data_IF_194485611470
#
_entry.id   IF_194485611470
#
_cell.length_a   1.000
_cell.length_b   1.000
_cell.length_c   1.000
_cell.angle_alpha   90.00
_cell.angle_beta   90.00
_cell.angle_gamma   90.00
#
_symmetry.space_group_name_H-M   'P 1'
#
loop_
_entity.id
_entity.type
_entity.pdbx_description
1 polymer ?
#
# COMPACT_ATOMS: atom_id res chain seq x y z
N UNK A 1 17.26 -57.49 -5.16
CA UNK A 1 17.79 -56.22 -4.14
C UNK A 1 18.26 -54.94 -5.73
N UNK A 2 17.85 -54.25 -5.89
CA UNK A 2 18.37 -52.82 -6.80
C UNK A 2 18.12 -51.74 -6.13
N UNK A 3 18.51 -51.20 -5.75
CA UNK A 3 18.66 -49.78 -4.90
C UNK A 3 18.29 -48.83 -5.62
N UNK A 4 17.15 -48.15 -5.96
CA UNK A 4 16.64 -46.78 -6.37
C UNK A 4 16.74 -45.80 -5.94
N UNK A 5 17.93 -44.84 -6.58
CA UNK A 5 18.32 -43.44 -6.17
C UNK A 5 17.39 -43.03 -5.96
N UNK A 6 16.70 -42.25 -5.82
CA UNK A 6 15.76 -40.59 -5.92
C UNK A 6 16.89 -39.60 -6.05
N UNK A 7 16.84 -39.34 -6.97
CA UNK A 7 17.49 -37.59 -7.30
C UNK A 7 16.06 -36.89 -7.23
N UNK A 8 16.06 -35.99 -5.96
CA UNK A 8 15.08 -35.18 -6.63
C UNK A 8 16.08 -33.88 -7.09
N UNK A 9 15.74 -33.37 -8.38
CA UNK A 9 16.36 -31.55 -8.62
C UNK A 9 15.58 -31.01 -8.58
N UNK A 10 15.96 -29.63 -7.00
CA UNK A 10 16.00 -28.72 -6.61
C UNK A 10 16.00 -27.59 -7.86
N UNK A 11 15.11 -26.74 -8.30
CA UNK A 11 14.96 -26.02 -9.47
C UNK A 11 15.28 -24.50 -8.93
N UNK A 12 15.92 -24.13 -8.47
CA UNK A 12 16.00 -22.81 -7.48
C UNK A 12 16.28 -21.97 -9.15
N UNK A 13 15.33 -21.49 -9.42
CA UNK A 13 15.45 -19.81 -10.55
C UNK A 13 15.61 -18.88 -9.66
N UNK A 14 17.13 -18.39 -9.71
CA UNK A 14 17.38 -17.31 -9.33
C UNK A 14 17.50 -15.98 -10.72
N UNK A 15 16.20 -15.38 -10.23
CA UNK A 15 15.64 -13.62 -10.69
C UNK A 15 17.90 -13.14 -10.66
N UNK A 16 18.86 -13.21 -11.01
CA UNK A 16 19.74 -11.89 -11.31
C UNK A 16 19.14 -10.99 -12.24
N UNK A 17 18.85 -9.86 -11.83
CA UNK A 17 18.45 -8.68 -12.43
C UNK A 17 19.85 -7.94 -12.42
N UNK A 18 20.82 -8.20 -13.44
CA UNK A 18 22.05 -7.98 -13.58
C UNK A 18 21.85 -6.12 -14.39
N UNK A 19 22.64 -5.11 -13.41
CA UNK A 19 22.35 -3.75 -13.47
C UNK A 19 23.89 -3.47 -14.11
N UNK A 20 23.44 -3.22 -15.52
CA UNK A 20 24.93 -2.92 -16.71
C UNK A 20 24.11 -1.54 -16.97
N UNK A 21 25.09 -0.89 -16.12
CA UNK A 21 25.66 1.10 -16.97
C UNK A 21 26.16 1.01 -17.94
N UNK A 22 25.48 1.55 -19.04
CA UNK A 22 26.54 2.07 -20.47
C UNK A 22 26.17 3.52 -20.49
N UNK A 23 26.91 4.32 -20.14
CA UNK A 23 26.97 6.02 -20.65
C UNK A 23 26.97 5.79 -22.27
N UNK A 24 26.06 7.06 -23.09
CA UNK A 24 26.79 7.86 -23.60
C UNK A 24 25.66 9.28 -24.02
N UNK A 25 26.60 10.17 -23.84
CA UNK A 25 25.41 11.93 -24.17
C UNK A 25 26.41 12.14 -25.77
N UNK A 26 26.03 13.27 -26.34
CA UNK A 26 24.87 13.82 -26.02
C UNK A 26 24.16 14.48 -27.97
N UNK A 27 23.32 15.14 -27.93
CA UNK A 27 23.06 16.31 -29.10
C UNK A 27 22.09 16.42 -28.98
N UNK A 28 22.61 18.54 -29.03
CA UNK A 28 21.37 19.31 -28.69
C UNK A 28 20.11 19.49 -30.02
N UNK A 29 19.43 20.25 -29.64
CA UNK A 29 19.06 22.03 -30.20
C UNK A 29 17.46 22.10 -30.27
N UNK A 30 17.57 23.38 -29.47
CA UNK A 30 17.13 24.60 -29.83
C UNK A 30 15.78 25.16 -30.68
N UNK A 31 14.89 25.81 -29.76
CA UNK A 31 14.55 27.64 -30.36
C UNK A 31 13.47 27.16 -29.70
N UNK A 32 12.73 28.30 -28.98
CA UNK A 32 12.29 29.93 -28.39
C UNK A 32 11.27 29.41 -29.39
N UNK A 33 9.74 30.27 -29.21
CA UNK A 33 9.89 31.63 -28.33
C UNK A 33 8.19 31.92 -27.84
N UNK A 34 7.93 32.85 -27.54
CA UNK A 34 7.26 33.67 -26.80
C UNK A 34 5.79 33.60 -27.06
N UNK A 35 4.96 34.04 -25.77
CA UNK A 35 5.39 35.28 -25.16
C UNK A 35 3.46 35.76 -24.83
N UNK A 36 3.76 36.65 -23.21
CA UNK A 36 2.95 37.65 -23.11
C UNK A 36 1.28 37.46 -22.48
N UNK A 37 0.66 38.00 -22.14
CA UNK A 37 0.45 39.22 -21.54
C UNK A 37 -0.91 38.65 -20.00
N UNK A 38 -0.46 40.00 -19.54
CA UNK A 38 -1.20 40.46 -18.05
C UNK A 38 -2.28 40.91 -18.53
N UNK A 39 -3.21 40.62 -17.27
CA UNK A 39 -4.14 42.53 -16.86
C UNK A 39 -4.66 41.96 -15.29
N UNK A 40 -4.21 43.41 -14.80
CA UNK A 40 -4.72 43.19 -13.48
C UNK A 40 -5.66 43.75 -13.38
N UNK A 41 -6.48 43.84 -12.52
CA UNK A 41 -7.64 45.08 -11.36
C UNK A 41 -7.49 44.27 -9.80
N UNK A 42 -7.04 44.89 -9.05
CA UNK A 42 -7.62 46.30 -8.07
C UNK A 42 -9.08 46.82 -8.01
N UNK A 43 -8.98 46.64 -6.37
CA UNK A 43 -9.57 47.64 -5.69
C UNK A 43 -10.43 46.76 -4.44
N UNK A 44 -10.06 47.06 -3.41
CA UNK A 44 -9.78 48.29 -1.99
C UNK A 44 -11.46 48.60 -0.86
N UNK A 45 -11.06 48.25 -0.25
CA UNK A 45 -11.28 49.00 0.97
C UNK A 45 -11.81 48.71 2.30
N UNK A 46 -11.73 48.60 3.23
CA UNK A 46 -12.00 49.82 4.76
C UNK A 46 -13.32 48.29 4.94
N UNK A 47 -12.80 49.00 6.85
CA UNK A 47 -12.53 49.68 7.83
C UNK A 47 -12.86 48.80 8.99
N UNK A 48 -11.78 49.36 9.99
CA UNK A 48 -11.50 48.98 11.13
C UNK A 48 -12.78 49.21 12.42
N UNK A 49 -13.18 48.42 13.50
CA UNK A 49 -13.08 49.17 14.91
C UNK A 49 -13.48 47.64 16.09
N UNK A 50 -12.68 46.99 16.91
CA UNK A 50 -12.43 47.78 18.14
C UNK A 50 -12.97 48.03 19.21
N UNK A 51 -12.77 47.03 20.36
CA UNK A 51 -13.21 46.92 21.38
C UNK A 51 -12.66 46.29 22.64
N UNK A 52 -11.76 46.89 23.43
CA UNK A 52 -11.02 45.79 24.27
C UNK A 52 -11.84 45.22 25.66
N UNK A 53 -11.07 44.04 26.28
CA UNK A 53 -10.78 43.70 27.63
C UNK A 53 -11.69 42.53 28.01
N UNK A 54 -11.19 41.42 28.68
CA UNK A 54 -10.46 41.05 29.82
C UNK A 54 -10.30 39.72 30.26
N UNK A 55 -9.78 39.73 30.90
CA UNK A 55 -8.90 38.27 31.44
C UNK A 55 -9.89 37.75 32.01
N UNK A 56 -10.00 36.61 32.06
CA UNK A 56 -10.18 35.43 32.82
C UNK A 56 -9.72 33.88 32.08
N UNK A 57 -8.70 33.68 33.01
CA UNK A 57 -8.21 32.48 33.01
C UNK A 57 -8.82 31.22 33.58
N UNK A 58 -9.87 30.53 32.76
CA UNK A 58 -10.00 29.49 33.26
C UNK A 58 -9.14 27.93 32.35
N UNK A 59 -8.58 27.27 33.15
CA UNK A 59 -8.10 25.96 32.84
C UNK A 59 -8.82 25.18 32.55
N UNK A 60 -9.27 24.83 30.99
CA UNK A 60 -9.98 24.10 30.95
C UNK A 60 -9.65 22.60 29.95
N UNK A 61 -9.43 22.01 31.14
CA UNK A 61 -8.93 20.60 29.88
C UNK A 61 -10.09 20.01 29.31
N UNK A 62 -9.23 20.49 28.00
CA UNK A 62 -10.11 20.47 26.29
C UNK A 62 -9.56 18.76 26.28
N UNK A 63 -10.20 18.07 26.69
CA UNK A 63 -10.10 16.69 25.94
C UNK A 63 -11.08 16.59 24.51
N UNK A 64 -10.08 16.92 23.88
CA UNK A 64 -10.66 17.48 22.61
C UNK A 64 -10.81 15.78 22.04
N UNK A 65 -12.04 15.25 22.36
CA UNK A 65 -12.19 13.97 21.91
C UNK A 65 -12.57 14.15 20.81
N UNK A 66 -11.77 13.31 19.69
CA UNK A 66 -11.40 13.34 18.34
C UNK A 66 -12.48 13.19 17.54
N UNK A 67 -13.43 13.66 16.68
CA UNK A 67 -14.58 13.29 15.91
C UNK A 67 -15.15 11.48 15.76
N UNK A 68 -15.61 11.39 16.12
CA UNK A 68 -16.13 9.66 15.72
C UNK A 68 -16.25 9.65 14.29
N UNK A 69 -15.63 8.87 13.60
CA UNK A 69 -16.14 8.75 12.17
C UNK A 69 -17.41 7.82 11.86
N UNK A 70 -17.56 8.43 10.28
CA UNK A 70 -19.17 8.04 10.24
C UNK A 70 -19.20 6.46 9.83
N UNK A 71 -20.29 6.07 10.49
CA UNK A 71 -20.32 4.29 10.17
C UNK A 71 -20.84 4.17 8.61
N UNK A 72 -19.58 3.17 8.21
CA UNK A 72 -20.05 2.92 6.88
C UNK A 72 -19.26 1.55 6.59
N UNK A 73 -19.42 1.20 5.26
CA UNK A 73 -18.79 -0.53 4.93
C UNK A 73 -17.61 0.03 5.40
N UNK A 74 -16.56 1.06 5.06
CA UNK A 74 -14.83 1.12 5.46
C UNK A 74 -15.16 1.06 7.08
N UNK A 75 -15.77 1.54 7.76
CA UNK A 75 -15.96 1.53 9.41
C UNK A 75 -16.02 -0.07 9.39
N UNK A 76 -17.05 -0.77 8.85
CA UNK A 76 -18.04 -1.73 9.54
C UNK A 76 -17.25 -2.94 9.01
N UNK A 77 -16.21 -3.27 7.85
CA UNK A 77 -15.70 -4.17 7.38
C UNK A 77 -13.99 -3.82 6.86
N UNK A 78 -13.57 -3.88 8.25
CA UNK A 78 -12.14 -3.43 8.07
C UNK A 78 -11.39 -4.64 7.67
N UNK A 79 -10.13 -4.31 7.02
CA UNK A 79 -9.36 -5.52 6.43
C UNK A 79 -8.99 -6.62 6.99
N UNK A 80 -8.64 -7.67 7.03
CA UNK A 80 -8.67 -9.23 7.58
C UNK A 80 -7.30 -9.83 6.77
N UNK A 81 -6.53 -9.06 6.39
CA UNK A 81 -5.10 -9.40 5.68
C UNK A 81 -4.25 -8.36 5.41
N UNK A 82 -3.14 -9.09 6.00
CA UNK A 82 -1.46 -8.15 6.35
C UNK A 82 -1.05 -7.60 4.47
N UNK A 83 -1.69 -8.87 3.88
CA UNK A 83 -1.47 -8.75 2.30
C UNK A 83 -1.68 -7.48 1.67
N UNK A 84 -0.93 -6.64 0.77
CA UNK A 84 -0.98 -5.29 0.03
C UNK A 84 -2.09 -5.42 -1.34
N UNK A 85 -3.10 -5.82 -1.62
CA UNK A 85 -3.92 -6.10 -2.64
C UNK A 85 -4.24 -4.52 -3.87
N UNK A 86 -3.68 -3.74 -3.42
CA UNK A 86 -3.73 -2.48 -4.17
C UNK A 86 -2.89 -2.69 -5.59
N UNK A 87 -3.95 -1.71 -6.56
CA UNK A 87 -3.79 -1.31 -7.86
C UNK A 87 -2.58 -0.75 -8.01
N UNK A 88 -1.29 -1.38 -8.69
CA UNK A 88 -0.44 -0.90 -9.52
C UNK A 88 -0.10 -0.94 -11.10
N UNK A 89 -0.98 -1.69 -11.49
CA UNK A 89 -0.40 -2.32 -13.06
C UNK A 89 -2.00 -2.05 -13.85
N UNK A 90 -1.51 -2.62 -15.11
CA UNK A 90 -2.98 -2.69 -15.78
C UNK A 90 -2.50 -3.92 -16.27
N UNK A 91 -3.92 -5.22 -16.33
CA UNK A 91 -4.06 -6.40 -17.59
C UNK A 91 -4.57 -5.89 -18.96
N UNK A 92 -3.85 -5.30 -19.68
CA UNK A 92 -4.25 -5.09 -20.96
C UNK A 92 -5.31 -5.36 -21.80
N UNK A 93 -5.65 -7.02 -21.55
CA UNK A 93 -6.70 -7.75 -21.59
C UNK A 93 -6.93 -9.17 -21.13
N UNK A 94 -8.10 -9.38 -20.91
CA UNK A 94 -8.41 -11.07 -20.04
C UNK A 94 -9.49 -11.48 -21.12
N UNK A 95 -9.38 -12.75 -21.55
CA UNK A 95 -10.77 -12.87 -21.97
C UNK A 95 -10.79 -14.59 -21.25
N UNK A 96 -12.15 -14.47 -20.72
CA UNK A 96 -12.26 -15.27 -19.45
C UNK A 96 -11.14 -16.10 -18.48
N UNK A 97 -10.49 -15.12 -18.32
CA UNK A 97 -8.70 -15.93 -17.23
C UNK A 97 -10.00 -15.74 -15.79
N UNK A 98 -9.45 -17.08 -15.24
CA UNK A 98 -9.49 -17.53 -14.11
C UNK A 98 -8.43 -16.66 -12.90
N UNK A 99 -8.57 -15.75 -12.15
CA UNK A 99 -7.68 -15.76 -11.08
C UNK A 99 -8.08 -16.24 -9.43
N UNK A 100 -6.94 -16.35 -9.06
CA UNK A 100 -7.09 -17.28 -7.77
C UNK A 100 -5.74 -16.65 -6.94
N UNK A 101 -5.89 -16.35 -5.69
CA UNK A 101 -5.07 -15.98 -4.77
C UNK A 101 -5.40 -16.82 -3.36
N UNK A 102 -4.13 -17.02 -2.68
CA UNK A 102 -4.21 -17.39 -1.33
C UNK A 102 -3.86 -16.15 -0.45
N UNK A 103 -5.06 -15.79 0.36
CA UNK A 103 -4.69 -14.72 1.50
C UNK A 103 -4.62 -15.22 2.88
N UNK A 104 -3.57 -14.61 3.47
CA UNK A 104 -3.32 -15.11 4.97
C UNK A 104 -4.29 -14.48 5.44
N UNK A 105 -5.18 -14.69 6.46
CA UNK A 105 -6.16 -13.78 7.35
C UNK A 105 -5.89 -13.42 9.14
N UNK A 106 -5.94 -12.36 9.11
CA UNK A 106 -5.68 -11.70 10.57
C UNK A 106 -6.65 -12.34 11.86
N UNK A 107 -7.67 -12.69 11.58
CA UNK A 107 -8.67 -13.47 12.31
C UNK A 107 -8.92 -14.42 11.89
N UNK A 108 -9.32 -15.38 12.40
CA UNK A 108 -9.86 -16.72 11.79
C UNK A 108 -11.22 -17.05 12.64
N UNK A 109 -11.76 -18.27 12.23
CA UNK A 109 -13.37 -18.47 12.73
C UNK A 109 -14.30 -18.04 11.57
N UNK A 110 -15.67 -18.12 11.81
CA UNK A 110 -16.48 -17.46 11.33
C UNK A 110 -17.00 -16.06 10.93
N UNK A 111 -16.67 -15.38 9.99
CA UNK A 111 -16.86 -13.78 9.61
C UNK A 111 -18.15 -13.53 8.66
N UNK A 112 -18.29 -12.51 9.01
CA UNK A 112 -18.82 -11.72 7.63
C UNK A 112 -18.01 -10.82 6.77
N UNK A 113 -17.78 -11.18 5.71
CA UNK A 113 -17.11 -10.61 4.89
C UNK A 113 -17.57 -9.56 4.03
N UNK A 114 -17.11 -8.79 3.32
CA UNK A 114 -16.97 -7.73 1.96
C UNK A 114 -15.96 -7.28 1.77
N UNK A 115 -15.45 -7.31 -0.15
CA UNK A 115 -15.22 -7.01 -0.92
C UNK A 115 -14.93 -5.57 -1.22
N UNK A 116 -14.25 -4.75 -0.96
CA UNK A 116 -13.64 -3.68 -1.56
C UNK A 116 -12.75 -3.94 -2.96
N UNK A 117 -13.55 -3.13 -4.00
CA UNK A 117 -12.97 -2.64 -5.58
C UNK A 117 -12.53 -1.55 -5.90
N UNK A 118 -11.26 -1.03 -6.71
CA UNK A 118 -11.66 0.35 -7.29
C UNK A 118 -11.36 -0.26 -8.77
N UNK A 119 -11.68 0.65 -9.71
CA UNK A 119 -11.12 0.13 -11.37
C UNK A 119 -10.25 1.47 -11.87
N UNK A 120 -9.56 1.94 -10.11
CA UNK A 120 -8.15 2.93 -10.76
C UNK A 120 -6.62 2.56 -9.98
N UNK A 121 -6.19 2.86 -10.85
CA UNK A 121 -4.36 2.47 -10.43
C UNK A 121 -4.60 3.52 -9.67
N UNK A 122 -3.73 3.46 -8.41
CA UNK A 122 -2.73 3.94 -6.97
C UNK A 122 -1.58 4.43 -7.44
N UNK A 123 -0.72 3.47 -8.23
CA UNK A 123 0.63 3.69 -8.27
C UNK A 123 0.58 3.15 -9.19
N UNK A 124 1.96 3.69 -9.95
CA UNK A 124 2.32 3.11 -11.91
C UNK A 124 3.49 2.19 -11.20
N UNK A 125 3.29 1.29 -11.52
CA UNK A 125 4.28 0.17 -11.73
C UNK A 125 4.77 -0.23 -13.23
N UNK A 126 5.29 0.60 -13.94
CA UNK A 126 5.73 0.91 -15.61
C UNK A 126 6.55 1.42 -15.74
N UNK A 127 7.45 0.87 -16.79
CA UNK A 127 9.09 1.48 -17.44
C UNK A 127 8.61 2.82 -18.06
N UNK A 128 9.36 3.58 -17.42
CA UNK A 128 8.65 4.85 -18.54
C UNK A 128 7.33 5.83 -18.15
N UNK A 129 6.22 5.07 -17.68
CA UNK A 129 4.85 5.40 -18.00
C UNK A 129 4.52 6.10 -16.55
N UNK A 130 4.68 6.89 -16.20
CA UNK A 130 3.72 7.62 -14.73
C UNK A 130 2.43 7.90 -14.60
N UNK A 131 2.07 7.48 -16.43
CA UNK A 131 0.29 7.99 -16.82
C UNK A 131 -0.36 7.46 -16.11
N UNK A 132 -0.71 6.33 -15.38
CA UNK A 132 -1.55 5.89 -14.79
C UNK A 132 -1.97 6.02 -13.72
N UNK A 133 -0.88 6.96 -12.47
CA UNK A 133 -1.42 7.38 -11.27
C UNK A 133 -2.79 7.96 -11.49
N UNK A 134 -3.53 7.63 -10.33
CA UNK A 134 -5.26 8.32 -10.61
C UNK A 134 -5.80 7.95 -12.00
N UNK A 135 -5.28 7.33 -12.60
CA UNK A 135 -6.20 7.09 -13.56
C UNK A 135 -7.07 5.52 -13.98
N UNK A 136 -8.55 5.87 -13.98
CA UNK A 136 -9.84 5.04 -14.12
C UNK A 136 -8.97 3.25 -15.36
N UNK A 137 -9.23 2.19 -15.09
CA UNK A 137 -9.28 1.02 -15.97
C UNK A 137 -9.91 1.22 -16.75
N UNK A 138 -10.44 0.06 -17.66
CA UNK A 138 -11.04 -0.06 -19.00
C UNK A 138 -12.37 -0.71 -18.22
N UNK A 139 -13.10 -1.17 -19.25
CA UNK A 139 -14.83 -2.17 -18.74
C UNK A 139 -14.23 -3.40 -18.92
N UNK A 140 -14.55 -3.66 -17.83
CA UNK A 140 -14.56 -5.55 -17.73
C UNK A 140 -15.92 -5.61 -17.23
N UNK A 141 -15.73 -7.78 -17.02
CA UNK A 141 -16.91 -7.71 -16.50
C UNK A 141 -16.16 -8.81 -15.62
N UNK A 142 -16.86 -9.19 -14.19
CA UNK A 142 -16.79 -10.35 -13.24
C UNK A 142 -17.64 -11.01 -13.31
N UNK A 143 -16.98 -12.40 -13.24
CA UNK A 143 -18.38 -13.43 -12.78
C UNK A 143 -17.74 -14.92 -12.19
N UNK A 144 -18.28 -15.62 -11.53
CA UNK A 144 -18.08 -16.46 -10.63
C UNK A 144 -17.12 -15.90 -9.46
N UNK A 145 -17.45 -15.14 -8.81
CA UNK A 145 -15.85 -14.84 -7.76
C UNK A 145 -16.75 -15.81 -6.84
N UNK A 146 -15.57 -16.32 -5.80
CA UNK A 146 -15.65 -16.81 -5.01
C UNK A 146 -15.29 -16.89 -4.13
N UNK A 147 -15.00 -16.97 -2.71
CA UNK A 147 -14.34 -17.55 -1.57
C UNK A 147 -13.74 -18.84 -0.63
N UNK A 148 -13.09 -19.39 -0.62
CA UNK A 148 -12.90 -20.48 0.26
C UNK A 148 -12.05 -20.53 1.26
N UNK A 149 -12.08 -21.87 1.47
CA UNK A 149 -10.91 -22.21 2.92
C UNK A 149 -9.72 -23.15 1.80
N UNK A 150 -8.80 -22.41 1.52
CA UNK A 150 -7.67 -23.30 1.48
C UNK A 150 -6.42 -24.29 1.96
N UNK A 151 -7.29 -24.48 2.82
CA UNK A 151 -6.33 -24.95 3.52
C UNK A 151 -4.79 -24.20 4.41
N UNK A 152 -4.07 -25.18 4.82
CA UNK A 152 -2.83 -24.12 5.03
C UNK A 152 -1.26 -24.27 4.03
N UNK A 153 -1.79 -24.95 3.52
CA UNK A 153 -0.78 -24.85 1.99
C UNK A 153 -1.44 -24.61 0.81
N UNK A 154 -0.98 -24.29 -0.37
CA UNK A 154 -1.53 -24.36 -1.71
C UNK A 154 -1.54 -25.49 -2.33
N UNK A 155 -1.08 -26.63 -2.10
CA UNK A 155 -0.96 -28.01 -2.01
C UNK A 155 -2.36 -29.05 -1.18
N UNK A 156 -3.37 -28.35 -0.61
CA UNK A 156 -4.07 -28.71 0.13
C UNK A 156 -5.07 -28.31 -0.71
N UNK A 157 -6.47 -29.08 -0.28
CA UNK A 157 -7.84 -29.27 -1.43
C UNK A 157 -8.46 -27.60 -0.96
N UNK A 158 -8.92 -27.14 -1.58
CA UNK A 158 -9.64 -26.07 -1.34
C UNK A 158 -11.25 -26.31 -1.46
N UNK A 159 -11.84 -25.98 -0.03
CA UNK A 159 -13.42 -26.39 0.16
C UNK A 159 -14.06 -25.19 0.98
N UNK A 160 -15.11 -25.88 0.38
CA UNK A 160 -16.11 -24.38 1.86
C UNK A 160 -16.21 -23.03 0.61
N UNK A 161 -16.42 -23.71 -0.95
CA UNK A 161 -16.34 -22.27 -1.30
C UNK A 161 -17.67 -22.16 -1.67
N UNK A 162 -17.39 -20.68 -1.27
CA UNK A 162 -19.02 -19.89 -1.56
C UNK A 162 -18.99 -18.58 -2.69
N UNK A 163 -20.03 -18.60 -2.94
CA UNK A 163 -20.06 -17.46 -3.88
C UNK A 163 -20.33 -16.24 -3.41
N UNK A 164 -19.77 -15.43 -4.04
CA UNK A 164 -19.33 -13.54 -4.26
C UNK A 164 -20.36 -13.27 -4.62
N UNK A 165 -21.61 -12.33 -4.56
CA UNK A 165 -22.35 -11.36 -5.66
C UNK A 165 -22.28 -9.84 -5.08
N UNK A 166 -23.34 -9.08 -6.43
CA UNK A 166 -22.76 -7.92 -6.54
C UNK A 166 -24.19 -7.25 -6.90
N UNK A 167 -24.76 -6.96 -5.60
CA UNK A 167 -26.66 -6.60 -6.06
C UNK A 167 -26.83 -7.84 -5.99
N UNK A 168 -27.04 -8.63 -5.72
CA UNK A 168 -27.58 -10.43 -5.92
C UNK A 168 -27.44 -11.31 -6.76
N UNK A 169 -26.35 -10.42 -7.45
CA UNK A 169 -26.30 -11.28 -9.18
C UNK A 169 -24.47 -11.68 -8.57
N UNK A 170 -24.40 -12.75 -9.74
CA UNK A 170 -22.70 -13.88 -10.12
C UNK A 170 -22.25 -13.06 -10.74
N UNK A 171 -22.48 -11.76 -11.50
CA UNK A 171 -21.39 -11.31 -12.54
C UNK A 171 -22.11 -9.82 -12.16
N UNK A 172 -21.18 -9.25 -12.55
CA UNK A 172 -21.16 -7.58 -12.73
C UNK A 172 -20.38 -7.32 -13.69
N UNK A 173 -20.36 -6.38 -14.40
CA UNK A 173 -20.20 -5.68 -15.15
C UNK A 173 -19.66 -4.18 -14.53
N UNK A 174 -18.14 -3.61 -14.72
CA UNK A 174 -17.60 -2.97 -14.14
C UNK A 174 -17.00 -1.64 -14.97
N UNK A 175 -17.45 -0.63 -14.99
CA UNK A 175 -17.39 0.59 -15.94
C UNK A 175 -16.30 1.30 -14.93
N UNK A 176 -15.28 2.41 -16.35
CA UNK A 176 -14.42 3.10 -15.68
C UNK A 176 -14.62 4.11 -14.67
N UNK A 177 -13.41 3.85 -13.29
CA UNK A 177 -13.49 4.76 -12.96
C UNK A 177 -14.49 4.43 -11.46
N UNK A 178 -15.25 3.24 -11.41
CA UNK A 178 -16.11 2.33 -10.47
C UNK A 178 -15.17 2.30 -9.49
N UNK A 179 -15.91 2.68 -8.08
CA UNK A 179 -15.91 1.75 -7.07
C UNK A 179 -16.57 1.30 -6.18
N UNK A 180 -16.41 -0.16 -5.80
CA UNK A 180 -17.87 -1.07 -5.46
C UNK A 180 -17.51 -1.80 -4.34
N UNK A 181 -18.40 -2.16 -2.87
CA UNK A 181 -18.08 -3.68 -2.36
C UNK A 181 -19.25 -4.19 -2.85
N UNK A 182 -18.50 -5.66 -2.61
CA UNK A 182 -19.75 -7.39 -2.96
C UNK A 182 -20.87 -6.88 -1.76
N UNK A 183 -21.84 -7.76 -2.16
CA UNK A 183 -22.44 -8.08 -1.38
C UNK A 183 -21.85 -8.85 -0.12
N UNK A 184 -22.54 -9.26 1.13
CA UNK A 184 -22.03 -9.56 2.35
C UNK A 184 -21.71 -11.36 2.01
N UNK A 185 -21.02 -12.04 2.82
CA UNK A 185 -21.08 -12.86 2.41
C UNK A 185 -20.23 -13.87 3.90
N UNK A 186 -21.02 -14.75 4.29
CA UNK A 186 -20.03 -15.60 5.91
C UNK A 186 -19.45 -16.62 5.53
N UNK A 187 -18.07 -16.36 5.73
CA UNK A 187 -17.15 -17.43 5.94
C UNK A 187 -16.43 -18.13 7.09
N UNK A 188 -16.09 -19.13 6.85
CA UNK A 188 -15.62 -19.91 8.29
C UNK A 188 -14.64 -20.12 7.63
N UNK A 189 -13.21 -19.73 8.08
CA UNK A 189 -11.42 -20.00 7.81
C UNK A 189 -11.28 -20.59 9.20
N UNK A 190 -10.73 -21.36 9.27
CA UNK A 190 -9.96 -22.16 10.53
C UNK A 190 -8.59 -21.85 10.52
N UNK A 191 -7.95 -21.73 11.84
CA UNK A 191 -6.88 -21.22 12.88
C UNK A 191 -5.72 -21.79 11.96
N UNK A 192 -5.07 -20.58 11.11
CA UNK A 192 -3.58 -21.38 10.28
C UNK A 192 -4.12 -21.73 8.83
N UNK A 193 -5.44 -21.72 7.97
CA UNK A 193 -5.49 -21.87 6.97
C UNK A 193 -5.80 -20.09 5.96
N UNK A 194 -5.73 -20.53 4.45
CA UNK A 194 -5.94 -18.97 3.85
C UNK A 194 -6.89 -19.27 3.41
N UNK A 195 -7.36 -17.95 3.25
CA UNK A 195 -8.66 -17.49 2.48
C UNK A 195 -8.18 -17.77 0.81
N UNK A 196 -9.44 -18.08 0.10
CA UNK A 196 -8.67 -18.36 -1.53
C UNK A 196 -9.91 -17.56 -2.01
N UNK A 197 -9.23 -16.64 -2.63
CA UNK A 197 -10.13 -15.42 -3.60
C UNK A 197 -10.01 -15.91 -4.83
N UNK A 198 -11.12 -16.54 -6.01
CA UNK A 198 -10.80 -16.88 -6.88
C UNK A 198 -12.25 -15.96 -8.20
N UNK A 199 -12.14 -15.63 -9.28
CA UNK A 199 -13.08 -14.98 -9.94
C UNK A 199 -12.28 -15.29 -10.93
N UNK A 200 -13.32 -14.72 -12.30
CA UNK A 200 -13.24 -14.75 -14.06
C UNK A 200 -13.68 -13.17 -14.37
N UNK A 201 -12.43 -12.66 -14.87
CA UNK A 201 -11.99 -11.67 -15.24
C UNK A 201 -12.39 -11.28 -17.02
N UNK A 202 -13.23 -10.77 -17.91
CA UNK A 202 -13.23 -10.25 -18.85
C UNK A 202 -13.21 -9.00 -19.46
N UNK A 203 -12.74 -8.16 -20.63
CA UNK A 203 -12.63 -7.06 -20.71
C UNK A 203 -10.74 -6.40 -20.49
N UNK A 204 -10.72 -5.37 -21.11
CA UNK A 204 -9.68 -4.49 -21.23
C UNK A 204 -9.44 -3.59 -20.01
N UNK A 205 -7.71 -3.23 -19.86
CA UNK A 205 -7.50 -1.79 -18.69
C UNK A 205 -7.67 -2.28 -17.59
N UNK A 206 -7.59 -3.29 -17.22
CA UNK A 206 -7.98 -4.20 -15.70
C UNK A 206 -7.20 -3.54 -14.94
N UNK A 207 -7.14 -2.85 -13.78
CA UNK A 207 -6.20 -2.61 -12.81
C UNK A 207 -6.06 -4.10 -11.64
N UNK A 208 -4.95 -4.11 -11.67
CA UNK A 208 -3.93 -5.38 -10.91
C UNK A 208 -3.55 -4.68 -9.96
N UNK A 209 -2.59 -6.21 -9.05
CA UNK A 209 -1.87 -5.80 -8.25
C UNK A 209 -0.47 -6.81 -9.31
N UNK A 210 0.56 -5.61 -9.05
CA UNK A 210 1.77 -6.15 -9.77
C UNK A 210 2.53 -6.67 -8.63
N UNK A 211 4.06 -7.76 -8.50
CA UNK A 211 4.64 -7.84 -7.48
C UNK A 211 3.69 -8.52 -6.45
N UNK A 212 2.78 -9.52 -6.55
CA UNK A 212 1.92 -10.49 -6.06
C UNK A 212 3.15 -11.70 -5.84
N UNK A 213 4.09 -11.35 -5.58
CA UNK A 213 5.37 -12.32 -4.91
C UNK A 213 5.20 -12.87 -3.08
N UNK A 214 4.50 -12.22 -2.50
CA UNK A 214 4.37 -12.32 -1.27
C UNK A 214 3.40 -13.62 -0.76
N UNK A 215 2.41 -13.56 -1.61
CA UNK A 215 1.60 -14.96 -1.70
C UNK A 215 1.14 -15.86 -2.73
N UNK A 216 0.88 -16.94 -3.09
CA UNK A 216 0.43 -17.89 -3.78
C UNK A 216 -0.64 -17.16 -4.76
N UNK A 217 -0.32 -16.52 -6.20
CA UNK A 217 -1.33 -16.22 -7.39
C UNK A 217 -1.14 -16.86 -8.45
N UNK A 218 -2.13 -17.19 -8.82
CA UNK A 218 -2.59 -17.48 -10.23
C UNK A 218 -3.13 -17.38 -11.32
N UNK A 219 -3.32 -17.95 -12.43
CA UNK A 219 -4.63 -17.72 -13.42
C UNK A 219 -4.79 -18.85 -14.28
N UNK A 220 -6.00 -19.12 -14.50
CA UNK A 220 -6.07 -20.00 -15.38
C UNK A 220 -7.01 -19.55 -16.61
N UNK A 221 -6.68 -19.86 -18.48
CA UNK A 221 -7.93 -20.09 -19.47
C UNK A 221 -8.86 -21.08 -19.49
N UNK A 222 -8.51 -21.95 -18.39
CA UNK A 222 -9.58 -23.08 -18.85
C UNK A 222 -10.44 -23.17 -17.45
N UNK A 223 -10.28 -22.62 -16.65
CA UNK A 223 -10.93 -22.37 -15.53
C UNK A 223 -10.44 -23.98 -14.03
N UNK A 224 -9.17 -24.89 -14.97
CA UNK A 224 -8.69 -25.74 -14.66
C UNK A 224 -7.20 -26.08 -14.05
N UNK A 225 -6.61 -25.94 -15.26
CA UNK A 225 -5.47 -25.51 -15.44
C UNK A 225 -4.84 -24.26 -14.62
N UNK A 226 -4.48 -23.91 -13.74
CA UNK A 226 -3.60 -22.63 -13.00
C UNK A 226 -2.30 -23.02 -12.62
N UNK A 227 -1.47 -21.82 -13.61
CA UNK A 227 -0.31 -21.28 -13.31
C UNK A 227 -0.27 -19.78 -12.46
N UNK A 228 1.56 -19.77 -12.38
CA UNK A 228 1.98 -18.52 -11.19
C UNK A 228 1.59 -17.44 -12.44
N UNK A 229 0.94 -16.68 -12.00
CA UNK A 229 0.57 -15.09 -12.46
C UNK A 229 1.08 -14.02 -11.35
N UNK A 230 2.30 -12.89 -11.89
CA UNK A 230 2.55 -12.07 -11.19
C UNK A 230 1.54 -10.92 -11.54
N UNK A 231 0.70 -10.60 -12.34
CA UNK A 231 -0.46 -9.26 -12.29
C UNK A 231 -1.51 -10.05 -12.16
N UNK A 232 -2.02 -9.70 -10.74
CA UNK A 232 -3.48 -10.40 -10.75
C UNK A 232 -4.18 -9.24 -9.83
N UNK A 233 -5.64 -8.99 -10.37
CA UNK A 233 -6.59 -8.35 -10.06
C UNK A 233 -7.16 -8.78 -9.11
N UNK A 234 -7.68 -8.05 -7.73
CA UNK A 234 -7.68 -8.36 -6.61
C UNK A 234 -9.27 -7.34 -5.43
N UNK A 235 -9.17 -7.83 -4.83
CA UNK A 235 -10.15 -6.75 -4.23
C UNK A 235 -9.28 -5.99 -3.27
N UNK A 236 -9.64 -4.51 -3.55
CA UNK A 236 -8.18 -3.46 -2.48
C UNK A 236 -8.37 -3.81 -1.15
N UNK A 237 -9.65 -4.06 -0.30
CA UNK A 237 -9.97 -4.38 0.86
C UNK A 237 -10.51 -5.84 1.03
N UNK A 238 -9.68 -6.77 1.88
CA UNK A 238 -10.86 -8.04 2.29
C UNK A 238 -10.98 -7.68 3.44
N UNK A 239 -12.16 -7.08 3.48
CA UNK A 239 -13.45 -6.69 4.40
C UNK A 239 -13.92 -7.62 5.34
N UNK A 240 -13.86 -7.58 6.87
CA UNK A 240 -14.16 -8.87 7.50
C UNK A 240 -15.16 -7.82 8.98
N UNK A 241 -16.03 -8.31 9.34
CA UNK A 241 -16.73 -7.42 10.24
C UNK A 241 -16.04 -8.09 11.64
N UNK A 242 -15.24 -7.37 12.05
CA UNK A 242 -14.31 -7.82 13.64
C UNK A 242 -14.66 -6.89 14.18
N UNK A 243 -14.63 -7.29 15.89
CA UNK A 243 -14.79 -6.22 17.25
C UNK A 243 -13.28 -5.72 17.19
N UNK A 244 -12.79 -4.61 16.71
CA UNK A 244 -11.42 -3.90 17.00
C UNK A 244 -11.90 -2.75 17.49
N UNK A 245 -10.76 -2.71 18.99
CA UNK A 245 -10.70 -1.47 19.36
C UNK A 245 -9.55 -0.14 18.73
N UNK A 246 -8.94 -0.35 17.72
CA UNK A 246 -8.36 0.25 16.55
C UNK A 246 -8.24 -0.35 15.44
N UNK A 247 -7.95 0.65 14.09
CA UNK A 247 -8.13 0.59 12.63
C UNK A 247 -6.46 1.26 12.43
N UNK A 248 -5.78 0.31 11.79
CA UNK A 248 -4.05 0.95 11.31
C UNK A 248 -4.18 0.93 9.59
N UNK A 249 -4.14 2.15 8.95
CA UNK A 249 -3.17 1.65 7.50
C UNK A 249 -1.92 2.26 7.31
N UNK A 250 -1.07 1.24 6.38
CA UNK A 250 0.38 1.62 5.94
C UNK A 250 0.45 2.26 4.46
N UNK A 251 0.64 3.19 4.61
CA UNK A 251 0.87 4.03 3.22
C UNK A 251 2.06 3.70 2.65
N UNK A 252 2.46 3.10 1.23
CA UNK A 252 4.31 2.97 1.12
C UNK A 252 4.31 2.53 -0.27
N UNK A 253 5.90 1.93 -0.22
CA UNK A 253 6.40 1.37 -1.28
C UNK A 253 6.41 0.06 -1.45
N UNK A 254 7.51 -0.43 -1.68
CA UNK A 254 7.65 -2.08 -2.03
C UNK A 254 8.13 -2.26 -0.64
N UNK A 255 8.50 -1.78 0.20
CA UNK A 255 9.19 -1.81 1.68
C UNK A 255 8.30 -2.23 2.50
N UNK A 256 7.11 -1.18 2.39
CA UNK A 256 5.75 -1.29 2.90
C UNK A 256 5.24 -2.81 2.17
N UNK A 257 5.51 -2.60 1.18
CA UNK A 257 4.21 -3.81 0.63
C UNK A 257 5.04 -5.22 1.21
N UNK A 258 6.00 -5.37 1.82
CA UNK A 258 6.94 -6.23 1.71
C UNK A 258 7.63 -6.87 0.62
N UNK A 259 7.66 -6.77 -0.42
CA UNK A 259 8.54 -6.98 -1.60
C UNK A 259 10.27 -7.57 -0.44
N UNK A 260 10.76 -8.48 -1.45
CA UNK A 260 11.82 -9.65 -1.52
C UNK A 260 11.55 -10.15 -0.01
N UNK A 261 10.67 -10.35 0.71
CA UNK A 261 11.05 -11.45 1.51
C UNK A 261 10.24 -12.31 1.06
N UNK A 262 10.67 -13.71 2.42
CA UNK A 262 10.05 -15.50 1.93
C UNK A 262 8.68 -15.34 1.65
N UNK A 263 7.81 -15.89 0.20
CA UNK A 263 7.11 -16.21 -0.17
C UNK A 263 6.17 -16.43 1.14
N UNK A 264 5.01 -16.38 1.54
CA UNK A 264 4.31 -16.83 2.23
C UNK A 264 4.38 -16.87 4.04
N UNK A 265 5.77 -16.49 4.04
CA UNK A 265 6.34 -16.06 5.70
C UNK A 265 5.58 -14.80 6.55
N UNK A 266 4.93 -14.19 5.42
CA UNK A 266 4.47 -12.49 6.04
C UNK A 266 5.56 -12.09 6.75
N UNK A 267 6.89 -12.19 6.49
CA UNK A 267 7.93 -11.45 7.42
C UNK A 267 8.53 -10.45 7.15
N UNK A 268 7.38 -9.51 6.85
CA UNK A 268 7.64 -8.09 6.20
C UNK A 268 7.51 -7.47 7.45
N UNK A 269 7.50 -5.69 8.21
CA UNK A 269 7.73 -5.14 9.21
C UNK A 269 6.31 -4.60 9.52
N UNK A 270 5.46 -4.66 8.49
CA UNK A 270 3.96 -4.09 8.46
C UNK A 270 3.05 -5.36 8.98
N UNK A 271 3.16 -6.98 8.70
CA UNK A 271 2.63 -8.03 9.23
C UNK A 271 3.23 -8.22 10.80
N UNK A 272 4.68 -8.12 10.79
CA UNK A 272 4.73 -8.27 11.95
C UNK A 272 4.37 -7.29 12.95
N UNK A 273 4.39 -5.93 12.47
CA UNK A 273 3.89 -5.14 13.56
C UNK A 273 2.02 -5.39 13.50
N UNK A 274 1.45 -5.69 12.77
CA UNK A 274 0.20 -6.24 13.23
C UNK A 274 0.14 -7.42 14.18
N UNK A 275 1.01 -8.59 13.63
CA UNK A 275 0.80 -9.85 14.73
C UNK A 275 1.44 -9.75 16.17
N UNK A 276 2.36 -8.72 16.32
CA UNK A 276 2.46 -8.06 17.82
C UNK A 276 1.26 -7.14 18.07
N UNK A 277 0.80 -6.46 17.94
CA UNK A 277 -1.02 -5.73 18.27
C UNK A 277 -1.66 -6.25 18.68
N UNK A 278 -1.97 -7.38 18.02
CA UNK A 278 -2.73 -8.61 17.71
C UNK A 278 -4.17 -8.15 17.30
N UNK A 279 -5.30 -9.10 17.57
CA UNK A 279 -6.44 -9.12 17.11
C UNK A 279 -7.39 -7.89 17.49
N UNK A 280 -7.05 -7.03 18.47
CA UNK A 280 -7.75 -6.27 18.88
C UNK A 280 -7.50 -4.55 18.01
N UNK A 281 -6.47 -4.70 16.77
CA UNK A 281 -6.42 -4.05 15.90
C UNK A 281 -6.22 -4.76 14.38
N UNK A 282 -6.80 -4.08 13.43
CA UNK A 282 -7.11 -4.40 12.32
C UNK A 282 -6.45 -3.55 11.34
N UNK A 283 -5.32 -4.05 10.20
CA UNK A 283 -4.12 -3.33 10.16
C UNK A 283 -4.43 -3.97 8.59
N UNK A 284 -4.35 -2.39 7.94
CA UNK A 284 -4.50 -2.26 6.14
C UNK A 284 -3.17 -1.85 5.49
N UNK A 285 -2.07 -3.02 5.01
CA UNK A 285 -1.82 -2.62 4.23
C UNK A 285 -1.73 -2.13 2.56
N UNK A 286 -1.41 -0.96 2.34
CA UNK A 286 -1.86 -0.36 1.37
C UNK A 286 -0.21 0.07 0.79
N UNK A 287 0.75 -0.52 0.99
CA UNK A 287 2.40 -0.15 0.30
C UNK A 287 1.88 -0.87 -0.92
N UNK A 288 2.66 -0.50 -1.94
CA UNK A 288 2.41 -0.91 -3.51
C UNK A 288 4.32 -0.80 -4.32
N UNK A 289 4.59 -1.64 -4.78
CA UNK A 289 5.52 -1.49 -5.37
C UNK A 289 5.87 -0.55 -6.58
N UNK A 290 7.13 0.18 -6.33
CA UNK A 290 7.28 1.52 -7.10
C UNK A 290 6.62 2.36 -6.79
N UNK A 291 6.01 2.74 -5.83
CA UNK A 291 5.38 3.40 -5.21
C UNK A 291 6.15 5.11 -5.10
N UNK A 292 5.72 5.97 -4.85
CA UNK A 292 6.35 7.14 -4.56
C UNK A 292 5.53 8.22 -3.67
N UNK A 293 5.78 8.88 -2.74
CA UNK A 293 5.53 10.04 -2.39
C UNK A 293 4.76 11.34 -3.21
N UNK A 294 4.93 11.29 -4.25
CA UNK A 294 4.18 12.12 -5.10
C UNK A 294 3.22 11.53 -5.82
N UNK A 295 3.38 10.02 -6.16
CA UNK A 295 2.21 9.47 -6.61
C UNK A 295 1.15 9.21 -5.46
N UNK A 296 1.06 9.12 -4.11
CA UNK A 296 0.23 9.48 -3.19
C UNK A 296 -0.37 10.92 -2.88
N UNK A 297 0.56 11.87 -3.10
CA UNK A 297 0.08 12.99 -3.02
C UNK A 297 -0.99 13.64 -4.07
N UNK A 298 -0.43 12.84 -5.16
CA UNK A 298 -1.49 13.52 -6.54
C UNK A 298 -2.66 12.78 -6.80
N UNK A 299 -2.89 12.00 -5.74
CA UNK A 299 -3.71 10.33 -6.13
C UNK A 299 -4.94 10.62 -4.38
N UNK A 300 -5.89 11.12 -4.43
CA UNK A 300 -7.30 11.40 -3.67
C UNK A 300 -8.00 10.36 -3.39
N UNK A 301 -7.83 9.31 -4.36
CA UNK A 301 -8.52 7.57 -4.08
C UNK A 301 -7.92 7.21 -3.43
N UNK A 302 -6.27 6.89 -3.49
CA UNK A 302 -5.39 6.62 -2.78
C UNK A 302 -5.80 6.68 -0.99
N UNK A 303 -5.49 8.13 -0.96
CA UNK A 303 -5.32 8.75 0.38
C UNK A 303 -6.77 8.46 0.95
N UNK A 304 -7.57 8.41 0.32
CA UNK A 304 -9.43 8.60 0.97
C UNK A 304 -9.46 6.94 1.33
N UNK A 305 -8.98 6.31 1.09
CA UNK A 305 -9.22 4.80 1.16
C UNK A 305 -8.41 4.74 2.89
N UNK A 306 -7.12 5.27 2.91
CA UNK A 306 -6.18 4.70 3.71
C UNK A 306 -6.66 5.79 5.23
N UNK A 307 -7.43 7.17 5.00
CA UNK A 307 -8.14 7.90 6.10
C UNK A 307 -9.14 7.66 6.10
N UNK A 308 -9.62 6.66 5.68
CA UNK A 308 -10.98 5.49 6.43
C UNK A 308 -10.30 4.78 8.03
N UNK A 309 -9.39 5.08 8.39
CA UNK A 309 -8.52 4.08 9.53
C UNK A 309 -8.31 5.02 10.26
N UNK A 310 -8.01 4.82 11.31
CA UNK A 310 -7.71 5.64 12.64
C UNK A 310 -6.65 6.33 12.65
N UNK A 311 -5.51 5.20 12.23
CA UNK A 311 -3.87 5.70 12.88
C UNK A 311 -3.50 5.52 11.02
N UNK A 312 -2.68 6.06 10.81
CA UNK A 312 -2.08 5.64 9.07
C UNK A 312 -0.90 6.11 9.79
N UNK A 313 -0.03 5.33 9.11
CA UNK A 313 1.79 5.07 8.87
C UNK A 313 1.93 5.18 7.33
N UNK A 314 2.87 6.49 7.11
CA UNK A 314 3.39 6.61 6.37
C UNK A 314 4.77 7.00 5.73
N UNK A 315 5.35 5.63 5.06
CA UNK A 315 6.59 5.30 4.68
C UNK A 315 7.22 5.70 3.27
N UNK A 316 7.52 6.74 2.62
CA UNK A 316 7.95 7.15 1.40
C UNK A 316 9.33 7.25 1.35
N UNK A 317 10.02 7.74 0.05
CA UNK A 317 10.67 8.43 -0.38
C UNK A 317 12.14 7.58 -1.42
N UNK A 318 11.91 6.71 -1.21
CA UNK A 318 12.73 5.32 -1.47
C UNK A 318 12.41 5.41 -3.52
N UNK A 319 11.68 5.39 -3.81
CA UNK A 319 11.13 5.28 -5.46
C UNK A 319 11.73 7.00 -5.88
N UNK A 320 10.89 7.96 -4.85
CA UNK A 320 11.16 9.20 -5.38
C UNK A 320 12.92 9.94 -5.66
N UNK A 321 13.54 9.42 -4.91
CA UNK A 321 15.18 9.39 -4.94
C UNK A 321 15.62 8.87 -6.16
N UNK A 322 15.08 7.46 -6.72
CA UNK A 322 15.96 6.74 -7.81
C UNK A 322 14.95 6.70 -9.05
N UNK A 323 13.97 7.25 -9.38
CA UNK A 323 12.71 7.65 -10.42
C UNK A 323 13.39 8.21 -11.82
N UNK A 324 13.12 7.13 -12.61
CA UNK A 324 13.37 7.83 -14.12
C UNK A 324 13.73 6.76 -14.97
N UNK A 325 14.34 5.43 -14.25
CA UNK A 325 13.93 4.06 -15.05
C UNK A 325 12.48 3.43 -14.94
N UNK A 326 11.72 3.65 -13.65
CA UNK A 326 10.29 3.17 -13.71
C UNK A 326 9.21 4.02 -13.73
N UNK A 327 9.80 5.36 -14.20
CA UNK A 327 8.83 6.17 -14.61
C UNK A 327 8.87 7.20 -13.61
N UNK A 328 8.97 8.63 -14.13
CA UNK A 328 8.88 9.64 -13.45
C UNK A 328 10.77 10.55 -13.30
N UNK A 329 9.94 11.85 -12.94
CA UNK A 329 11.51 12.30 -12.95
C UNK A 329 11.74 11.86 -11.42
N UNK A 330 13.49 11.73 -11.25
CA UNK A 330 14.22 11.95 -9.86
C UNK A 330 13.27 13.44 -9.06
N UNK A 331 12.99 13.17 -7.75
CA UNK A 331 13.04 14.26 -7.14
C UNK A 331 13.90 14.67 -6.06
N UNK A 332 14.41 15.59 -5.93
CA UNK A 332 15.21 16.34 -4.69
C UNK A 332 14.69 16.37 -3.40
N UNK A 333 14.64 16.43 -2.15
CA UNK A 333 14.75 16.59 -0.55
C UNK A 333 13.40 17.13 -0.66
N UNK A 334 13.66 18.80 -1.20
CA UNK A 334 12.53 19.26 -1.04
C UNK A 334 11.40 19.17 -1.71
N UNK A 335 11.27 18.54 -3.07
CA UNK A 335 10.11 18.43 -3.72
C UNK A 335 9.28 17.00 -2.81
N UNK A 336 10.18 16.00 -2.14
CA UNK A 336 10.00 14.79 -1.75
C UNK A 336 9.09 15.26 -0.14
N UNK A 337 9.82 16.24 0.08
CA UNK A 337 9.41 16.89 2.00
C UNK A 337 8.02 17.79 1.99
N UNK A 338 7.34 18.76 0.00
CA UNK A 338 6.38 18.79 -0.05
C UNK A 338 5.37 17.71 -0.40
N UNK A 339 5.88 16.93 -1.04
CA UNK A 339 4.66 15.60 -0.84
C UNK A 339 4.03 15.06 0.42
N UNK A 340 5.45 14.57 1.44
CA UNK A 340 5.06 14.01 2.68
C UNK A 340 3.71 15.12 3.23
N UNK A 341 4.33 16.34 3.09
CA UNK A 341 3.86 17.19 3.57
C UNK A 341 1.94 17.87 3.40
N UNK A 342 1.73 17.47 2.26
CA UNK A 342 0.46 17.01 1.61
C UNK A 342 -0.04 15.98 1.91
N UNK A 343 0.81 14.67 2.24
CA UNK A 343 -0.05 13.89 2.48
C UNK A 343 -0.43 13.98 4.01
N UNK A 344 0.75 14.41 4.64
CA UNK A 344 0.08 14.35 6.67
C UNK A 344 -0.69 14.78 6.40
N UNK A 345 -0.64 16.42 5.97
CA UNK A 345 -1.92 17.52 5.83
C UNK A 345 -3.14 16.97 5.45
N UNK A 346 -3.42 16.26 4.42
CA UNK A 346 -4.63 15.33 4.07
C UNK A 346 -4.82 14.75 5.20
N UNK A 347 -4.13 13.39 5.58
CA UNK A 347 -4.62 12.42 7.17
C UNK A 347 -5.35 13.57 7.81
N UNK A 348 -4.44 14.39 8.53
CA UNK A 348 -4.60 15.12 9.76
C UNK A 348 -5.86 15.86 9.47
N UNK A 349 -6.35 16.42 8.15
CA UNK A 349 -7.40 16.75 8.06
C UNK A 349 -8.59 16.20 7.90
N UNK A 350 -7.82 15.19 7.63
CA UNK A 350 -9.44 14.04 7.52
C UNK A 350 -9.90 13.14 9.25
N UNK A 351 -9.09 13.73 10.45
CA UNK A 351 -8.82 13.33 11.17
C UNK A 351 -7.82 11.51 12.09
N UNK A 352 -6.88 11.60 10.80
CA UNK A 352 -6.11 10.26 11.39
C UNK A 352 -5.05 10.54 12.04
N UNK A 353 -4.61 9.65 13.13
CA UNK A 353 -3.57 9.71 13.59
C UNK A 353 -2.50 9.42 12.86
N UNK A 354 -1.27 10.21 12.34
CA UNK A 354 -0.14 10.24 11.45
C UNK A 354 1.25 9.61 12.03
N UNK A 355 1.50 8.55 11.58
CA UNK A 355 3.16 7.96 12.20
C UNK A 355 3.62 7.95 10.71
N UNK A 356 4.79 9.05 10.86
CA UNK A 356 5.77 9.47 9.50
C UNK A 356 6.79 8.90 9.57
N UNK A 357 7.42 7.44 8.91
CA UNK A 357 8.47 7.47 8.57
C UNK A 357 9.58 8.03 8.17
N UNK A 358 10.45 7.75 8.37
CA UNK A 358 12.07 8.48 7.51
C UNK A 358 12.18 7.14 6.28
N UNK A 359 12.91 7.83 5.22
CA UNK A 359 13.44 6.87 4.11
C UNK A 359 14.31 5.78 4.74
N UNK A 360 14.42 4.70 4.24
CA UNK A 360 15.48 3.82 4.94
C UNK A 360 16.67 3.49 4.07
N UNK A 361 17.50 3.27 4.73
CA UNK A 361 19.03 2.92 4.05
C UNK A 361 18.66 1.85 2.79
N UNK A 362 19.68 2.32 1.56
CA UNK A 362 19.51 1.53 0.16
C UNK A 362 20.51 1.31 -0.69
N UNK A 363 21.78 1.56 0.28
CA UNK A 363 23.01 1.98 -0.63
C UNK A 363 23.49 2.24 -1.68
N UNK A 364 22.27 3.69 -1.41
CA UNK A 364 22.88 4.70 -2.27
C UNK A 364 24.13 5.31 -2.77
N UNK A 365 24.56 5.32 -3.93
CA UNK A 365 26.01 6.04 -4.22
C UNK A 365 25.65 7.55 -3.34
N UNK A 366 26.91 8.42 -3.79
CA UNK A 366 26.88 9.89 -2.67
C UNK A 366 25.49 10.74 -2.97
N UNK A 367 24.97 10.46 -4.70
CA UNK A 367 24.48 12.05 -5.15
C UNK A 367 22.57 11.22 -4.07
N UNK A 368 22.24 10.37 -4.36
CA UNK A 368 21.25 9.58 -4.06
C UNK A 368 20.75 10.01 -2.55
N UNK A 369 22.34 9.40 -1.96
CA UNK A 369 22.56 9.21 -0.32
C UNK A 369 21.71 10.32 0.16
N UNK A 370 22.95 11.59 -0.62
CA UNK A 370 22.52 12.69 -0.03
C UNK A 370 21.57 13.23 -0.20
N UNK A 371 20.98 13.32 -1.17
CA UNK A 371 19.46 13.28 -1.02
C UNK A 371 18.49 12.92 -0.15
N UNK A 372 18.92 11.35 0.06
CA UNK A 372 18.29 10.48 1.27
C UNK A 372 18.42 11.24 2.55
N UNK A 373 19.63 11.16 3.08
CA UNK A 373 20.13 12.30 4.33
C UNK A 373 19.53 13.30 4.63
N UNK A 374 19.61 14.35 2.88
CA UNK A 374 18.81 15.23 3.86
C UNK A 374 17.09 15.55 3.67
N UNK A 375 16.44 14.65 2.69
CA UNK A 375 14.93 14.79 3.38
C UNK A 375 14.68 13.77 4.83
N UNK A 376 15.65 13.31 5.01
CA UNK A 376 15.30 12.46 6.40
C UNK A 376 15.68 13.28 7.87
N UNK A 377 16.53 14.24 7.26
CA UNK A 377 16.96 16.04 8.06
C UNK A 377 14.89 16.77 8.65
N UNK A 378 14.28 16.95 7.31
CA UNK A 378 13.27 17.33 7.53
C UNK A 378 12.32 16.54 7.81
N UNK A 379 11.74 15.10 7.61
CA UNK A 379 10.58 14.59 8.38
C UNK A 379 9.82 14.90 9.15
N UNK A 380 11.35 14.80 10.84
CA UNK A 380 10.82 15.36 12.03
C UNK A 380 9.73 16.65 11.93
N UNK A 381 10.25 17.66 11.25
CA UNK A 381 9.51 19.17 10.99
C UNK A 381 7.96 18.79 10.34
N UNK A 382 7.86 18.35 9.33
CA UNK A 382 6.75 17.99 9.32
C UNK A 382 5.64 17.11 10.06
N UNK A 383 6.28 16.51 10.88
CA UNK A 383 5.34 15.38 12.24
C UNK A 383 5.16 16.38 12.94
N UNK A 384 6.25 17.13 13.63
CA UNK A 384 5.79 18.64 14.49
C UNK A 384 5.31 18.91 14.21
N UNK A 385 5.07 19.71 12.93
CA UNK A 385 4.07 20.71 12.01
C UNK A 385 2.74 20.08 12.37
N UNK A 386 2.08 18.78 12.22
CA UNK A 386 0.51 18.29 12.29
C UNK A 386 0.39 17.33 13.52
N UNK A 387 1.77 17.91 14.71
CA UNK A 387 1.18 16.68 15.27
C UNK A 387 1.21 15.43 15.52
N UNK A 388 2.22 14.63 13.94
CA UNK A 388 2.03 13.28 13.77
C UNK A 388 3.30 13.09 14.78
N UNK A 389 3.21 11.43 14.45
CA UNK A 389 4.35 11.04 15.42
C UNK A 389 5.56 10.86 14.47
N UNK A 390 6.69 10.86 14.83
CA UNK A 390 7.96 10.19 14.09
C UNK A 390 8.37 8.77 14.33
N UNK A 391 8.65 8.27 13.30
CA UNK A 391 9.87 6.96 13.89
C UNK A 391 10.88 6.72 12.54
N UNK A 392 12.27 6.96 13.51
CA UNK A 392 13.38 6.55 13.00
C UNK A 392 13.76 5.59 12.24
N UNK A 393 12.81 5.11 11.21
CA UNK A 393 12.71 3.58 10.59
C UNK A 393 14.51 3.37 10.20
N UNK A 394 15.00 4.68 9.49
CA UNK A 394 16.59 4.77 9.02
C UNK A 394 17.83 4.18 9.90
N UNK A 395 17.30 4.52 11.29
CA UNK A 395 18.48 4.12 12.10
C UNK A 395 18.45 2.66 12.34
N UNK A 396 17.31 2.03 12.13
CA UNK A 396 16.92 0.41 12.59
C UNK A 396 17.33 -0.22 12.02
N UNK A 397 17.70 0.08 10.60
CA UNK A 397 17.94 -0.54 9.16
C UNK A 397 19.60 -0.51 8.80
N UNK A 398 20.19 0.36 9.44
CA UNK A 398 21.70 0.74 8.85
C UNK A 398 22.67 0.68 10.36
N UNK A 399 23.22 0.99 10.39
CA UNK A 399 24.76 1.20 11.57
C UNK A 399 24.97 2.41 11.86
N UNK A 400 25.47 2.91 13.32
CA UNK A 400 25.68 4.49 13.49
C UNK A 400 27.13 4.68 12.72
N UNK A 401 27.87 3.95 12.29
CA UNK A 401 29.15 3.83 12.01
C UNK A 401 28.77 4.12 10.10
N UNK A 402 28.03 3.62 9.52
CA UNK A 402 27.06 3.55 8.05
C UNK A 402 25.86 3.85 8.20
N UNK A 403 25.84 4.86 7.99
CA UNK A 403 23.86 5.16 8.14
C UNK A 403 23.26 5.25 6.64
N UNK A 404 23.72 5.17 5.72
CA UNK A 404 23.51 4.81 4.37
C UNK A 404 23.49 3.79 3.98
N UNK A 405 23.86 2.49 4.86
CA UNK A 405 24.01 0.70 4.22
C UNK A 405 23.19 0.32 5.05
N UNK A 406 22.37 -0.87 3.80
CA UNK A 406 21.22 -1.76 4.30
C UNK A 406 21.60 -2.27 4.63
N UNK A 407 22.06 -3.29 6.18
CA UNK A 407 22.42 -4.06 6.80
C UNK A 407 21.26 -5.32 6.45
N UNK A 408 20.16 -5.11 6.47
CA UNK A 408 19.07 -6.02 6.04
C UNK A 408 18.59 -5.99 4.73
N UNK A 409 19.18 -5.62 3.90
CA UNK A 409 19.19 -5.13 2.65
C UNK A 409 17.98 -4.26 2.59
N UNK A 410 18.34 -3.62 0.79
CA UNK A 410 17.34 -3.00 0.56
C UNK A 410 15.85 -2.84 0.66
N UNK A 411 14.98 -4.02 0.37
CA UNK A 411 13.61 -4.28 0.90
C UNK A 411 14.55 -5.08 2.30
N UNK A 412 14.18 -5.12 3.40
CA UNK A 412 14.09 -5.25 4.94
C UNK A 412 13.77 -7.04 4.95
N UNK A 413 14.68 -7.92 5.12
CA UNK A 413 14.19 -9.42 5.35
C UNK A 413 13.55 -9.97 6.43
N UNK A 414 12.96 -10.82 6.42
CA UNK A 414 12.40 -11.32 8.09
C UNK A 414 13.48 -10.72 9.32
N UNK A 415 14.39 -10.62 9.07
CA UNK A 415 15.33 -10.14 10.49
C UNK A 415 14.70 -8.43 10.45
N UNK A 416 15.10 -7.80 9.35
CA UNK A 416 15.02 -6.45 9.44
C UNK A 416 13.48 -6.03 10.04
N UNK A 417 12.55 -6.55 9.24
CA UNK A 417 11.17 -6.99 9.67
C UNK A 417 10.87 -7.20 10.89
N UNK A 418 11.33 -7.88 11.76
CA UNK A 418 11.38 -8.40 13.18
C UNK A 418 12.02 -7.03 14.22
N UNK A 419 13.24 -6.45 13.76
CA UNK A 419 13.78 -5.41 14.83
C UNK A 419 12.52 -3.94 14.10
N UNK A 420 12.27 -3.87 13.48
CA UNK A 420 11.09 -2.68 13.05
C UNK A 420 9.96 -3.05 13.43
N UNK A 421 9.20 -4.18 13.56
CA UNK A 421 8.31 -4.46 14.33
C UNK A 421 8.19 -4.07 15.84
N UNK A 422 9.71 -4.97 16.82
CA UNK A 422 9.39 -4.80 17.83
C UNK A 422 9.82 -3.48 18.44
N UNK A 423 10.41 -2.25 17.61
CA UNK A 423 11.01 -0.70 17.61
C UNK A 423 9.83 -0.18 17.79
N UNK A 424 9.07 -0.64 16.52
CA UNK A 424 7.17 0.27 17.06
C UNK A 424 6.76 -0.30 18.08
N UNK A 425 6.61 -1.34 18.09
CA UNK A 425 5.42 -1.65 19.10
C UNK A 425 6.15 -1.07 20.51
N UNK A 426 7.57 -1.09 20.98
CA UNK A 426 8.00 -0.54 21.68
C UNK A 426 7.92 0.84 21.85
N UNK A 427 7.65 1.54 21.13
CA UNK A 427 7.56 3.12 20.99
C UNK A 427 6.10 3.64 20.79
N UNK A 428 4.84 2.69 20.26
CA UNK A 428 4.15 3.10 19.86
C UNK A 428 3.18 2.32 20.72
N UNK A 429 3.14 0.85 20.97
CA UNK A 429 2.31 -0.19 21.37
C UNK A 429 1.15 0.42 22.51
N UNK A 430 1.60 1.24 23.16
CA UNK A 430 0.72 1.64 24.40
C UNK A 430 -0.33 2.58 23.74
N UNK A 431 -0.66 3.37 22.17
CA UNK A 431 -1.08 3.70 21.51
C UNK A 431 -2.60 3.01 20.67
N UNK A 432 -1.89 1.67 21.42
CA UNK A 432 -3.03 0.54 20.72
C UNK A 432 -3.81 -0.28 21.99
N UNK A 433 -3.62 -0.30 23.27
CA UNK A 433 -4.08 -0.92 24.48
C UNK A 433 -5.34 -0.59 24.44
#
# INVERSE_FOLDING_TARGET
MKKIKSLTALLLALSICAVTACSSQPADSSSATESASATESSTDSTTASGASSETSSKESSDTSTKPEKPVTDFTTYVSNTVVSTGNNFYIEKAENITYRAYLPVEQYGELEYKFFFTNTVDSTYTKGKIAFVGKSGGSYTISNATVADGGTGVEDEITNRTPVTFGGKETKEVAADESYWSDPVTMNIPEGHYMVWEWTVSGEGIPCNKMSSLTSTASSADGETFKFCDEIPLPQIIGAKRDVKHTVAAIGDSITQGCQTEQMKYEFWASKISTQLGSDVAFFNCGLGWARASDAASNENWLSRVSQYDTVIVAFGTNDIVSGKYGGKKSSAEEIDEYLDAIVSYLTEKGCDVILFNAPPQDFKKTNEGVRTALNEKIPAIAEKYGAKFFDFSALLSTEDEPGKAVYGGHPNGEGGTVVADAFVKQFGSLFE
#
